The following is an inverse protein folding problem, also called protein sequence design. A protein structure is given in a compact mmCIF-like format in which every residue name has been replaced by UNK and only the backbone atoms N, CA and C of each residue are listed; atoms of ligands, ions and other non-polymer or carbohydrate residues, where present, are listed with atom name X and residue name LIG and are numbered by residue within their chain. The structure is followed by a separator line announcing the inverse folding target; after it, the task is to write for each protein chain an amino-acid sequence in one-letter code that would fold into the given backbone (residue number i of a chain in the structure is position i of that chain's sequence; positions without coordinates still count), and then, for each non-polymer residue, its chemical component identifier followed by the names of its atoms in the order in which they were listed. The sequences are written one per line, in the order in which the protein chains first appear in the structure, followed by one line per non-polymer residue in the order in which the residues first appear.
data_IF_751749676248
#
_entry.id   IF_751749676248
#
_cell.length_a   1.000
_cell.length_b   1.000
_cell.length_c   1.000
_cell.angle_alpha   90.00
_cell.angle_beta   90.00
_cell.angle_gamma   90.00
#
_symmetry.space_group_name_H-M   'P 1'
#
loop_
_entity.id
_entity.type
_entity.pdbx_description
1 polymer ?
#
# COMPACT_ATOMS: atom_id res chain seq x y z
N UNK A 1 22.59 -7.52 -1.81
CA UNK A 1 22.40 -6.29 -2.65
C UNK A 1 22.26 -5.28 -2.71
N UNK A 2 22.91 -4.01 -2.75
CA UNK A 2 23.11 -2.94 -2.45
C UNK A 2 23.66 -1.95 -3.99
N UNK A 3 23.22 -1.30 -4.97
CA UNK A 3 23.26 -0.73 -5.83
C UNK A 3 22.29 0.73 -6.57
N UNK A 4 22.17 1.64 -7.37
CA UNK A 4 21.51 2.19 -8.21
C UNK A 4 21.03 1.80 -9.35
N UNK A 5 19.90 1.75 -9.29
CA UNK A 5 18.96 0.99 -10.28
C UNK A 5 18.00 2.07 -11.33
N UNK A 6 17.34 1.97 -12.14
CA UNK A 6 16.57 3.23 -12.95
C UNK A 6 16.27 4.36 -12.59
N UNK A 7 16.65 5.58 -12.89
CA UNK A 7 16.14 7.17 -11.95
C UNK A 7 17.06 7.21 -10.43
N UNK A 8 18.27 6.24 -10.73
CA UNK A 8 19.05 6.56 -9.32
C UNK A 8 18.34 6.05 -8.37
N UNK A 9 17.61 5.31 -8.34
CA UNK A 9 17.09 4.56 -6.99
C UNK A 9 17.94 3.49 -6.80
N UNK A 10 18.12 3.55 -4.98
CA UNK A 10 18.70 2.81 -4.41
C UNK A 10 17.73 1.42 -4.37
N UNK A 11 18.27 -0.03 -4.77
CA UNK A 11 17.67 -1.19 -4.44
C UNK A 11 18.96 -1.90 -3.65
N UNK A 12 18.40 -2.17 -2.39
CA UNK A 12 19.25 -2.45 -0.98
C UNK A 12 17.97 -3.72 -0.62
N UNK A 13 18.47 -4.60 -0.67
CA UNK A 13 18.25 -6.21 -0.27
C UNK A 13 19.27 -7.03 0.31
N UNK A 14 18.90 -8.04 1.21
CA UNK A 14 19.08 -9.18 2.09
C UNK A 14 18.22 -9.82 1.44
N UNK A 15 19.09 -11.33 0.68
CA UNK A 15 18.00 -12.11 -0.10
C UNK A 15 18.48 -13.49 0.16
N UNK A 16 18.00 -14.80 0.56
CA UNK A 16 18.39 -15.60 0.98
C UNK A 16 17.89 -16.84 -0.76
N UNK A 17 19.31 -16.98 -0.85
CA UNK A 17 19.25 -17.65 -2.09
C UNK A 17 19.68 -19.12 -2.04
N UNK A 18 19.47 -20.21 -3.39
CA UNK A 18 19.66 -21.69 -3.42
C UNK A 18 21.42 -21.51 -3.47
N UNK A 19 21.95 -22.82 -2.86
CA UNK A 19 23.32 -23.06 -2.23
C UNK A 19 23.70 -22.50 -3.67
N UNK A 20 24.02 -23.29 -4.84
CA UNK A 20 24.25 -23.30 -6.32
C UNK A 20 24.16 -22.07 -6.96
N UNK A 21 23.35 -20.82 -6.25
CA UNK A 21 23.02 -19.31 -6.91
C UNK A 21 24.30 -18.73 -6.03
N UNK A 22 24.56 -18.90 -4.85
CA UNK A 22 25.52 -18.30 -3.73
C UNK A 22 26.41 -18.74 -4.48
N UNK A 23 27.10 -20.15 -4.19
CA UNK A 23 28.48 -20.50 -5.21
C UNK A 23 28.36 -20.27 -6.27
N UNK A 24 28.01 -19.68 -7.51
CA UNK A 24 27.76 -19.28 -8.51
C UNK A 24 28.56 -17.40 -8.76
N UNK A 25 27.75 -16.82 -7.82
CA UNK A 25 27.91 -15.71 -7.17
C UNK A 25 29.62 -15.62 -6.70
N UNK A 26 30.04 -15.81 -6.04
CA UNK A 26 31.57 -16.49 -5.65
C UNK A 26 32.55 -16.76 -6.82
N UNK A 27 32.09 -17.29 -7.62
CA UNK A 27 33.23 -17.83 -8.64
C UNK A 27 32.89 -16.84 -9.60
N UNK A 28 31.97 -16.31 -9.93
CA UNK A 28 31.69 -14.71 -10.92
C UNK A 28 32.75 -13.70 -10.24
N UNK A 29 32.73 -13.37 -9.17
CA UNK A 29 33.18 -12.47 -8.20
C UNK A 29 35.34 -13.15 -8.20
N UNK A 30 35.30 -14.17 -8.76
CA UNK A 30 36.79 -14.55 -8.20
C UNK A 30 37.47 -13.62 -9.17
N UNK A 31 38.76 -13.39 -8.87
CA UNK A 31 39.83 -12.46 -9.85
C UNK A 31 39.15 -11.06 -10.31
N UNK A 32 38.26 -10.62 -9.57
CA UNK A 32 37.44 -9.69 -10.52
C UNK A 32 37.99 -8.16 -8.73
N UNK A 33 37.80 -7.18 -9.81
CA UNK A 33 38.10 -5.80 -8.61
C UNK A 33 36.74 -4.97 -8.59
N UNK A 34 36.53 -4.11 -7.90
CA UNK A 34 35.28 -3.78 -7.99
C UNK A 34 34.79 -2.51 -8.94
N UNK A 35 34.13 -2.40 -9.44
CA UNK A 35 33.57 -1.75 -10.60
C UNK A 35 33.45 -2.89 -12.19
N UNK A 36 34.63 -3.91 -12.11
CA UNK A 36 34.24 -5.03 -12.80
C UNK A 36 32.94 -5.60 -12.71
N UNK A 37 32.32 -6.25 -14.15
CA UNK A 37 30.85 -6.41 -14.94
C UNK A 37 30.67 -7.89 -13.50
N UNK A 38 30.03 -8.11 -13.06
CA UNK A 38 29.48 -9.23 -12.27
C UNK A 38 29.72 -10.26 -13.45
N UNK A 39 28.44 -10.00 -14.54
CA UNK A 39 28.30 -11.40 -15.49
C UNK A 39 29.02 -10.78 -16.60
N UNK A 40 30.21 -10.86 -16.75
CA UNK A 40 31.35 -10.71 -17.86
C UNK A 40 31.11 -11.21 -19.17
N UNK A 41 30.39 -12.12 -19.18
CA UNK A 41 30.12 -13.27 -20.39
C UNK A 41 28.98 -13.03 -20.68
N UNK A 42 27.38 -12.32 -20.11
CA UNK A 42 26.79 -12.32 -20.57
C UNK A 42 25.87 -10.41 -20.93
N UNK A 43 25.20 -10.20 -21.77
CA UNK A 43 24.65 -9.32 -22.28
C UNK A 43 22.98 -9.36 -22.30
N UNK A 44 22.07 -8.06 -22.26
CA UNK A 44 21.06 -8.50 -22.20
C UNK A 44 20.57 -8.95 -24.29
N UNK A 45 21.23 -9.01 -25.04
CA UNK A 45 21.49 -9.79 -26.30
C UNK A 45 20.83 -11.25 -25.77
N UNK A 46 22.38 -11.71 -25.46
CA UNK A 46 22.49 -13.51 -25.52
C UNK A 46 21.20 -13.39 -24.36
N UNK A 47 21.45 -12.91 -23.48
CA UNK A 47 19.92 -13.45 -22.63
C UNK A 47 18.79 -13.47 -22.90
N UNK A 48 18.23 -12.39 -24.01
CA UNK A 48 16.96 -12.22 -24.82
C UNK A 48 16.34 -13.33 -25.58
N UNK A 49 17.58 -14.04 -26.19
CA UNK A 49 18.02 -14.76 -27.31
C UNK A 49 17.67 -16.18 -26.95
N UNK A 50 18.24 -16.37 -25.68
CA UNK A 50 17.99 -17.41 -25.17
C UNK A 50 16.59 -17.59 -24.43
N UNK A 51 15.57 -16.54 -23.75
CA UNK A 51 14.45 -16.47 -23.53
C UNK A 51 13.52 -16.70 -24.78
N UNK A 52 13.80 -16.33 -26.03
CA UNK A 52 13.06 -16.64 -27.34
C UNK A 52 13.19 -18.00 -27.67
N UNK A 53 14.15 -18.69 -27.58
CA UNK A 53 14.36 -19.87 -27.89
C UNK A 53 13.35 -21.03 -26.62
N UNK A 54 13.25 -20.48 -25.55
CA UNK A 54 12.10 -20.99 -24.57
C UNK A 54 10.93 -20.77 -24.96
N UNK A 55 10.76 -19.75 -25.29
CA UNK A 55 9.32 -19.13 -25.63
C UNK A 55 9.40 -18.12 -26.23
N UNK A 56 8.14 -17.80 -27.96
CA UNK A 56 8.53 -17.06 -29.05
C UNK A 56 7.61 -15.55 -28.44
N UNK A 57 8.94 -14.76 -28.33
CA UNK A 57 8.65 -13.08 -28.23
C UNK A 57 9.04 -12.97 -26.47
N UNK A 58 9.47 -13.66 -25.70
CA UNK A 58 9.79 -13.70 -24.39
C UNK A 58 10.88 -13.29 -24.29
N UNK A 59 11.08 -12.28 -23.17
CA UNK A 59 12.22 -11.07 -22.80
C UNK A 59 12.48 -11.05 -21.38
N UNK A 60 13.15 -10.29 -20.83
CA UNK A 60 13.65 -9.64 -19.80
C UNK A 60 12.72 -9.14 -18.85
N UNK A 61 11.97 -8.24 -19.71
CA UNK A 61 11.04 -7.34 -19.19
C UNK A 61 9.14 -7.95 -18.36
N UNK A 62 9.20 -9.10 -19.72
CA UNK A 62 8.04 -9.83 -19.49
C UNK A 62 7.82 -10.14 -18.06
N UNK A 63 9.07 -11.03 -16.99
CA UNK A 63 9.44 -11.53 -15.83
C UNK A 63 8.64 -10.31 -14.81
N UNK A 64 8.77 -8.67 -15.06
CA UNK A 64 8.39 -8.07 -14.68
C UNK A 64 7.01 -7.81 -14.25
N UNK A 65 6.02 -7.96 -15.50
CA UNK A 65 4.82 -8.06 -15.85
C UNK A 65 4.18 -8.95 -14.92
N UNK A 66 4.82 -10.24 -15.67
CA UNK A 66 4.28 -11.09 -15.21
C UNK A 66 4.53 -11.36 -13.41
N UNK A 67 5.39 -11.25 -12.87
CA UNK A 67 5.21 -11.25 -11.47
C UNK A 67 4.26 -10.21 -11.07
N UNK A 68 4.06 -8.95 -11.24
CA UNK A 68 3.34 -8.02 -10.75
C UNK A 68 2.03 -8.25 -10.95
N UNK A 69 1.36 -9.10 -12.15
CA UNK A 69 0.19 -9.42 -12.30
C UNK A 69 -0.37 -10.98 -11.06
N UNK A 70 0.48 -11.54 -11.87
CA UNK A 70 0.67 -12.80 -11.01
C UNK A 70 0.54 -12.42 -9.06
N UNK A 71 1.34 -11.37 -8.87
CA UNK A 71 0.92 -11.41 -7.35
C UNK A 71 -0.16 -10.66 -7.16
N UNK A 72 -0.60 -9.72 -7.97
CA UNK A 72 -1.91 -8.82 -7.64
C UNK A 72 -3.25 -9.96 -7.65
N UNK A 73 -2.89 -10.77 -8.68
CA UNK A 73 -4.41 -11.72 -8.88
C UNK A 73 -4.43 -12.86 -7.63
N UNK A 74 -3.28 -13.43 -7.48
CA UNK A 74 -2.99 -14.43 -6.47
C UNK A 74 -3.42 -14.12 -4.81
N UNK A 75 -2.61 -12.76 -4.71
CA UNK A 75 -3.13 -11.86 -3.52
C UNK A 75 -4.42 -11.48 -3.23
N UNK A 76 -5.04 -10.89 -4.28
CA UNK A 76 -6.67 -10.69 -4.10
C UNK A 76 -7.47 -11.65 -4.18
N UNK A 77 -7.44 -13.11 -5.01
CA UNK A 77 -7.98 -14.21 -4.63
C UNK A 77 -7.53 -14.68 -3.29
N UNK A 78 -6.35 -14.70 -2.43
CA UNK A 78 -6.23 -15.13 -1.31
C UNK A 78 -7.01 -14.59 -0.20
N UNK A 79 -7.23 -12.89 -0.02
CA UNK A 79 -6.84 -11.93 0.70
C UNK A 79 -8.91 -11.59 1.06
N UNK A 80 -9.20 -11.55 0.01
CA UNK A 80 -10.77 -10.95 -0.29
C UNK A 80 -11.42 -12.26 0.10
N UNK A 81 -12.25 -11.60 0.71
CA UNK A 81 -13.72 -12.63 1.55
C UNK A 81 -14.99 -12.22 0.53
N UNK A 82 -15.61 -13.15 0.37
CA UNK A 82 -17.03 -12.92 0.04
C UNK A 82 -18.01 -12.51 1.04
N UNK A 83 -18.80 -11.10 0.74
CA UNK A 83 -19.68 -10.12 1.71
C UNK A 83 -18.91 -9.32 2.38
N UNK A 84 -17.76 -8.99 2.18
CA UNK A 84 -17.40 -7.87 2.63
C UNK A 84 -17.62 -6.67 2.47
N UNK A 85 -17.51 -5.47 2.75
CA UNK A 85 -17.77 -4.14 2.33
C UNK A 85 -16.86 -3.61 1.71
N UNK A 86 -17.45 -2.95 1.05
CA UNK A 86 -16.83 -2.25 0.22
C UNK A 86 -15.42 -1.68 0.33
N UNK A 87 -15.53 -0.88 1.59
CA UNK A 87 -14.35 -0.54 2.21
C UNK A 87 -13.21 -1.20 2.24
N UNK A 88 -13.70 -2.71 3.03
CA UNK A 88 -12.59 -3.37 3.59
C UNK A 88 -12.11 -4.62 2.30
N UNK A 89 -12.84 -4.47 0.98
CA UNK A 89 -12.29 -5.13 -0.46
C UNK A 89 -11.23 -3.97 -1.30
N UNK A 90 -11.17 -2.30 -0.30
CA UNK A 90 -10.63 -1.73 -1.43
C UNK A 90 -9.39 -1.64 -0.33
N UNK A 91 -9.16 -2.00 0.83
CA UNK A 91 -8.23 -1.79 1.80
C UNK A 91 -7.35 -3.61 1.52
N UNK A 92 -8.15 -4.34 0.96
CA UNK A 92 -7.21 -5.67 0.27
C UNK A 92 -6.69 -5.53 -1.03
N UNK A 93 -7.10 -4.35 -1.72
CA UNK A 93 -6.44 -3.92 -3.00
C UNK A 93 -5.43 -3.33 -3.21
N UNK A 94 -5.80 -1.96 -1.70
CA UNK A 94 -4.45 -1.13 -1.48
C UNK A 94 -3.02 -2.22 -1.33
N UNK A 95 -3.27 -3.08 -0.50
CA UNK A 95 -2.37 -3.82 0.81
C UNK A 95 -1.63 -4.57 -0.60
N UNK A 96 -2.14 -5.12 -1.54
CA UNK A 96 -1.89 -6.30 -2.46
C UNK A 96 -1.13 -4.96 -3.44
N UNK A 97 -1.91 -4.19 -3.92
CA UNK A 97 -0.61 -3.42 -5.01
C UNK A 97 0.39 -2.31 -4.15
N UNK A 98 0.48 -2.90 -3.14
CA UNK A 98 1.78 -2.12 -2.19
C UNK A 98 2.52 -3.29 -2.14
N UNK A 99 2.40 -4.91 -1.75
CA UNK A 99 3.34 -5.94 -2.22
C UNK A 99 3.41 -5.73 -3.73
N UNK A 100 3.05 -5.65 -4.40
CA UNK A 100 3.62 -5.55 -6.52
C UNK A 100 4.57 -4.23 -5.99
N UNK A 101 3.82 -2.91 -5.83
CA UNK A 101 4.79 -2.08 -5.72
C UNK A 101 6.54 -2.49 -5.20
N UNK A 102 6.65 -3.62 -4.24
CA UNK A 102 7.67 -3.81 -3.43
C UNK A 102 8.59 -5.00 -4.14
N UNK A 103 7.85 -5.40 -4.37
CA UNK A 103 8.59 -6.72 -5.58
C UNK A 103 9.14 -5.81 -6.94
N UNK A 104 8.58 -4.99 -7.00
CA UNK A 104 8.91 -4.44 -8.50
C UNK A 104 9.83 -3.00 -8.23
N UNK A 105 10.02 -2.76 -7.33
CA UNK A 105 11.05 -1.67 -6.59
C UNK A 105 10.55 -0.56 -7.03
N UNK A 106 9.54 -0.02 -7.05
CA UNK A 106 8.93 1.43 -6.93
C UNK A 106 8.97 1.57 -5.67
N UNK A 107 10.25 2.11 -5.57
CA UNK A 107 10.26 3.41 -4.70
C UNK A 107 10.10 4.86 -5.18
N UNK A 108 9.93 5.55 -4.44
CA UNK A 108 10.03 7.37 -4.40
C UNK A 108 10.83 8.37 -3.34
N UNK A 109 11.28 8.98 -3.59
CA UNK A 109 11.85 9.74 -2.29
C UNK A 109 10.67 10.19 -1.39
N UNK A 110 10.86 10.86 -0.21
CA UNK A 110 9.91 11.13 0.55
C UNK A 110 9.33 12.40 0.74
N UNK A 111 7.90 12.64 0.49
CA UNK A 111 7.56 14.08 -0.11
C UNK A 111 7.93 15.07 0.69
N UNK A 112 8.91 16.02 0.38
CA UNK A 112 8.70 17.62 1.28
C UNK A 112 7.32 17.95 1.96
N UNK A 113 6.43 17.42 1.65
CA UNK A 113 5.19 17.81 2.74
C UNK A 113 4.70 16.79 3.71
N UNK A 114 5.64 15.71 3.69
CA UNK A 114 5.14 14.66 4.17
C UNK A 114 5.40 14.82 5.92
N UNK A 115 6.56 15.39 6.32
CA UNK A 115 6.44 15.50 7.81
C UNK A 115 5.41 16.75 8.20
N UNK A 116 5.16 17.46 7.37
CA UNK A 116 4.13 18.86 7.92
C UNK A 116 2.51 17.84 8.02
N UNK A 117 2.36 17.11 7.31
CA UNK A 117 1.09 16.61 7.34
C UNK A 117 1.04 15.49 8.33
N UNK A 118 2.21 14.42 8.72
CA UNK A 118 2.15 13.68 9.86
C UNK A 118 2.03 14.10 11.18
N UNK A 119 2.53 15.85 11.09
CA UNK A 119 2.71 16.43 12.05
C UNK A 119 1.39 16.87 12.77
N UNK A 120 0.60 17.42 11.47
CA UNK A 120 -0.72 18.38 11.47
C UNK A 120 -2.15 16.92 12.20
N UNK A 121 -1.74 14.99 11.48
CA UNK A 121 -2.35 14.22 12.04
C UNK A 121 -1.96 14.06 13.52
N UNK A 122 -1.21 14.05 14.32
CA UNK A 122 -0.47 13.71 15.23
C UNK A 122 -1.21 14.87 16.28
N UNK A 123 -1.32 16.33 15.90
CA UNK A 123 -1.67 17.70 16.82
C UNK A 123 -3.20 17.22 16.60
N UNK A 124 -3.48 17.09 15.84
CA UNK A 124 -5.64 16.75 15.61
C UNK A 124 -5.84 15.28 16.79
N UNK A 125 -4.89 14.44 16.77
CA UNK A 125 -4.92 13.10 17.41
C UNK A 125 -4.97 13.78 18.95
N UNK A 126 -3.85 14.38 19.46
CA UNK A 126 -3.83 14.77 20.89
C UNK A 126 -4.94 15.54 20.96
N UNK A 127 -5.33 16.56 20.46
CA UNK A 127 -6.54 17.25 20.50
C UNK A 127 -8.00 16.42 20.68
N UNK A 128 -7.84 15.40 20.60
CA UNK A 128 -8.90 14.25 20.20
C UNK A 128 -8.89 13.39 21.63
N UNK A 129 -7.86 13.33 21.65
CA UNK A 129 -7.05 12.40 23.24
C UNK A 129 -7.07 13.45 24.21
N UNK A 130 -7.33 14.62 23.72
CA UNK A 130 -7.40 15.59 25.14
C UNK A 130 -9.06 15.80 25.93
N UNK A 131 -9.78 15.94 24.39
CA UNK A 131 -11.01 16.39 24.30
C UNK A 131 -11.78 14.63 25.29
N UNK A 132 -11.24 13.74 24.72
CA UNK A 132 -12.09 12.23 25.32
C UNK A 132 -11.57 12.43 26.97
N UNK A 133 -10.39 12.56 27.00
CA UNK A 133 -10.03 12.41 28.74
C UNK A 133 -10.85 13.76 29.45
N UNK A 134 -11.71 14.87 28.61
CA UNK A 134 -12.36 16.01 29.59
C UNK A 134 -13.73 15.03 28.99
N UNK A 135 -14.14 14.33 28.47
CA UNK A 135 -15.33 13.45 28.19
C UNK A 135 -15.85 12.36 29.66
N UNK A 136 -14.52 11.71 29.66
CA UNK A 136 -14.00 10.35 30.59
C UNK A 136 -14.67 11.24 32.20
N UNK A 137 -13.99 12.38 32.01
CA UNK A 137 -14.33 12.89 33.28
C UNK A 137 -15.72 13.63 33.62
N UNK A 138 -16.34 14.52 32.61
CA UNK A 138 -17.48 14.24 32.47
C UNK A 138 -18.78 13.46 32.45
N UNK A 139 -18.58 12.11 31.99
CA UNK A 139 -19.36 10.74 32.40
C UNK A 139 -19.21 10.43 33.70
N UNK A 140 -18.22 10.64 34.32
CA UNK A 140 -17.70 10.42 36.09
C UNK A 140 -18.70 11.33 36.75
N UNK A 141 -18.80 12.43 36.77
CA UNK A 141 -19.82 13.85 37.25
C UNK A 141 -20.87 13.90 37.35
N UNK A 142 -21.21 13.41 35.52
CA UNK A 142 -22.59 12.88 35.17
C UNK A 142 -23.35 11.97 36.06
N UNK A 143 -22.32 10.85 36.41
CA UNK A 143 -23.06 9.62 36.81
C UNK A 143 -23.31 9.84 38.55
N UNK A 144 -22.43 11.12 38.92
CA UNK A 144 -22.81 11.19 39.85
C UNK A 144 -23.55 12.38 40.89
N UNK A 145 -24.60 12.91 39.49
CA UNK A 145 -25.52 14.19 39.65
C UNK A 145 -24.70 15.70 39.81
N UNK A 146 -23.62 15.21 39.44
CA UNK A 146 -22.59 16.41 39.16
C UNK A 146 -22.49 17.20 37.91
N UNK A 147 -22.54 18.62 38.17
CA UNK A 147 -22.41 19.53 36.63
C UNK A 147 -21.20 19.41 35.63
N UNK A 148 -20.75 19.34 34.85
CA UNK A 148 -19.20 19.03 34.32
C UNK A 148 -18.58 20.33 34.57
N UNK A 149 -17.15 19.95 34.23
CA UNK A 149 -16.86 20.74 34.61
C UNK A 149 -16.46 22.13 33.68
N UNK A 150 -16.01 23.41 34.03
CA UNK A 150 -15.59 24.55 32.71
C UNK A 150 -14.89 23.59 31.50
N UNK A 151 -15.32 24.03 30.32
CA UNK A 151 -14.49 24.12 29.25
C UNK A 151 -12.77 24.73 29.45
N UNK A 152 -12.15 24.22 28.80
CA UNK A 152 -10.24 24.68 28.28
C UNK A 152 -10.81 26.32 28.49
N UNK A 153 -11.70 26.75 27.58
CA UNK A 153 -12.28 27.85 27.00
C UNK A 153 -12.52 29.07 28.18
N UNK A 154 -13.07 28.25 30.18
CA UNK A 154 -13.35 28.97 30.70
C UNK A 154 -15.04 28.69 30.47
N UNK A 155 -15.78 28.34 29.88
CA UNK A 155 -17.06 28.46 29.51
C UNK A 155 -17.88 27.33 30.20
N UNK A 156 -19.10 27.71 30.78
CA UNK A 156 -19.72 26.61 31.42
C UNK A 156 -19.97 25.75 29.93
N UNK A 157 -20.20 24.36 30.13
CA UNK A 157 -20.33 23.29 29.64
C UNK A 157 -21.56 23.14 29.54
N UNK A 158 -22.65 22.12 28.46
CA UNK A 158 -23.93 21.82 28.59
C UNK A 158 -23.87 20.66 29.16
N UNK A 159 -25.30 20.37 30.15
CA UNK A 159 -25.10 19.18 30.94
C UNK A 159 -25.67 18.43 30.15
N UNK A 160 -24.72 17.16 29.90
CA UNK A 160 -25.70 16.37 29.28
C UNK A 160 -25.86 14.75 29.76
N UNK A 161 -26.46 14.17 29.50
CA UNK A 161 -26.93 12.85 30.18
C UNK A 161 -25.63 11.82 30.28
N UNK A 162 -25.56 10.81 30.92
CA UNK A 162 -24.69 9.94 30.95
C UNK A 162 -24.51 9.03 29.40
N UNK A 163 -25.68 8.72 28.90
CA UNK A 163 -25.83 8.45 27.39
C UNK A 163 -25.11 8.87 26.47
N UNK A 164 -25.50 10.25 26.97
CA UNK A 164 -25.11 11.11 25.34
C UNK A 164 -23.78 11.21 25.77
N UNK A 165 -22.81 11.47 26.71
CA UNK A 165 -21.68 11.76 26.74
C UNK A 165 -20.55 10.55 26.59
N UNK A 166 -21.47 8.67 26.72
CA UNK A 166 -20.77 7.86 26.54
C UNK A 166 -21.06 7.73 24.89
N UNK A 167 -22.18 7.94 24.13
CA UNK A 167 -22.19 7.80 22.96
C UNK A 167 -20.54 8.89 22.28
N UNK A 168 -20.71 9.86 22.68
CA UNK A 168 -19.66 11.45 22.56
C UNK A 168 -18.26 10.43 22.67
N UNK A 169 -17.92 9.67 23.43
CA UNK A 169 -17.08 8.87 23.81
C UNK A 169 -16.45 8.13 22.79
N UNK A 170 -17.47 7.33 22.40
CA UNK A 170 -17.35 6.40 21.21
C UNK A 170 -16.92 6.79 20.05
N UNK A 171 -17.74 7.82 19.48
CA UNK A 171 -17.49 8.46 18.34
C UNK A 171 -15.78 8.97 18.29
N UNK A 172 -15.58 9.53 19.49
CA UNK A 172 -14.36 10.24 19.31
C UNK A 172 -12.82 8.74 19.29
N UNK A 173 -13.60 7.60 20.09
CA UNK A 173 -12.58 7.10 20.14
C UNK A 173 -12.18 6.70 18.66
N UNK A 174 -13.60 6.51 17.92
CA UNK A 174 -13.69 5.85 16.42
C UNK A 174 -12.65 6.58 15.61
N UNK A 175 -12.80 8.02 16.25
CA UNK A 175 -12.25 8.89 14.69
C UNK A 175 -10.51 8.81 15.35
N UNK A 176 -9.80 8.50 16.75
CA UNK A 176 -8.77 8.90 17.00
C UNK A 176 -8.13 7.36 16.12
N UNK A 177 -9.00 6.76 16.25
CA UNK A 177 -8.57 4.99 15.59
C UNK A 177 -7.94 4.83 14.18
N UNK A 178 -9.23 6.02 13.80
CA UNK A 178 -8.88 5.99 12.52
C UNK A 178 -7.85 6.49 11.76
N UNK A 179 -7.66 8.01 12.67
CA UNK A 179 -6.64 8.90 11.73
C UNK A 179 -5.44 8.04 12.45
N UNK A 180 -5.00 7.49 13.60
CA UNK A 180 -4.15 7.03 13.71
C UNK A 180 -3.97 5.63 12.66
N UNK A 181 -4.87 5.27 12.40
CA UNK A 181 -4.17 3.77 10.72
C UNK A 181 -4.51 4.62 9.90
N UNK A 182 -4.92 6.18 9.10
CA UNK A 182 -4.38 6.57 8.45
C UNK A 182 -3.01 7.25 8.36
N UNK A 183 -2.74 7.41 9.37
CA UNK A 183 -1.06 7.91 10.02
C UNK A 183 -0.01 6.73 9.61
N UNK A 184 -0.54 5.63 9.92
CA UNK A 184 0.23 4.71 10.13
C UNK A 184 0.41 4.03 8.34
N UNK A 185 -0.68 3.97 7.81
CA UNK A 185 -0.54 4.06 6.01
C UNK A 185 -0.16 4.96 5.04
N UNK A 186 0.02 6.19 6.37
CA UNK A 186 0.65 7.66 4.98
C UNK A 186 2.16 7.01 5.67
N UNK A 187 2.83 6.77 6.93
CA UNK A 187 3.98 6.47 7.05
C UNK A 187 4.63 5.46 6.30
N UNK A 188 3.98 4.04 6.39
CA UNK A 188 4.17 3.44 5.54
C UNK A 188 4.50 2.99 4.03
N UNK A 189 3.74 4.10 3.63
CA UNK A 189 3.23 4.44 2.04
C UNK A 189 3.97 5.43 1.68
N UNK A 190 5.04 6.25 2.52
CA UNK A 190 6.02 7.25 1.91
C UNK A 190 6.98 7.30 1.30
N UNK A 191 7.88 5.65 1.12
CA UNK A 191 8.57 5.66 0.10
C UNK A 191 8.41 4.80 -1.04
N UNK A 192 7.03 4.31 -0.56
CA UNK A 192 6.71 3.49 -2.02
C UNK A 192 5.98 3.68 -3.39
N UNK A 193 5.63 3.79 -4.81
CA UNK A 193 5.26 4.49 -5.50
C UNK A 193 4.09 3.54 -5.92
N UNK A 194 3.03 3.65 -5.64
CA UNK A 194 1.97 2.43 -5.99
C UNK A 194 1.11 3.05 -7.69
N UNK A 195 1.48 4.10 -8.10
CA UNK A 195 0.67 4.31 -9.51
C UNK A 195 1.59 4.07 -10.40
N UNK A 196 3.29 3.78 -10.39
CA UNK A 196 3.66 2.97 -11.57
C UNK A 196 3.43 1.64 -11.95
N UNK A 197 3.69 0.82 -10.90
CA UNK A 197 2.60 -0.66 -11.10
C UNK A 197 1.31 -1.04 -11.45
N UNK A 198 0.43 -0.50 -11.36
CA UNK A 198 -1.16 -0.05 -11.60
C UNK A 198 -0.81 0.24 -13.22
N UNK A 199 0.00 1.44 -13.59
CA UNK A 199 -0.33 1.97 -15.02
C UNK A 199 0.60 0.99 -15.75
N UNK A 200 1.23 0.19 -15.83
CA UNK A 200 2.57 -0.27 -16.58
C UNK A 200 2.60 -1.80 -16.62
N UNK A 201 2.29 -2.21 -15.20
CA UNK A 201 3.30 -3.43 -15.07
C UNK A 201 1.58 -4.53 -14.27
N UNK A 202 0.63 -3.78 -14.20
CA UNK A 202 -0.81 -4.87 -13.99
C UNK A 202 -1.09 -5.19 -15.11
N UNK A 203 -1.84 -6.37 -15.56
CA UNK A 203 -2.74 -6.79 -16.35
C UNK A 203 -4.23 -6.08 -15.75
N UNK A 204 -4.54 -5.43 -16.50
CA UNK A 204 -6.38 -4.30 -16.13
C UNK A 204 -7.10 -5.10 -15.69
N UNK A 205 -7.48 -5.93 -16.54
CA UNK A 205 -8.09 -7.39 -16.54
C UNK A 205 -8.78 -7.86 -15.18
N UNK A 206 -7.69 -7.69 -14.35
CA UNK A 206 -7.50 -8.34 -13.13
C UNK A 206 -8.12 -7.61 -12.21
N UNK A 207 -7.69 -6.73 -12.03
CA UNK A 207 -8.80 -5.38 -11.26
C UNK A 207 -9.95 -5.34 -11.71
N UNK A 208 -10.53 -5.21 -12.97
CA UNK A 208 -11.66 -5.14 -13.34
C UNK A 208 -12.44 -6.65 -12.91
N UNK A 209 -12.36 -7.75 -13.13
CA UNK A 209 -12.53 -8.91 -13.11
C UNK A 209 -12.96 -8.95 -11.52
N UNK A 210 -11.70 -8.64 -10.76
CA UNK A 210 -11.92 -8.84 -9.08
C UNK A 210 -13.05 -7.38 -8.60
N UNK A 211 -13.32 -6.25 -8.93
CA UNK A 211 -14.12 -5.48 -9.37
C UNK A 211 -15.67 -5.78 -8.98
N UNK A 212 -15.69 -6.32 -10.41
CA UNK A 212 -17.23 -7.31 -10.47
C UNK A 212 -17.66 -8.61 -9.92
N UNK A 213 -16.65 -9.17 -9.32
CA UNK A 213 -16.79 -10.68 -8.50
C UNK A 213 -17.08 -9.92 -7.14
N UNK A 214 -16.81 -8.44 -6.58
CA UNK A 214 -17.11 -8.53 -5.35
C UNK A 214 -17.60 -7.07 -5.04
N UNK A 215 -18.19 -6.60 -6.25
CA UNK A 215 -19.08 -5.10 -6.25
C UNK A 215 -18.38 -4.10 -5.76
N UNK A 216 -16.98 -4.06 -5.88
CA UNK A 216 -16.66 -2.97 -5.80
C UNK A 216 -16.34 -2.05 -7.39
N UNK A 217 -17.07 -0.38 -7.10
CA UNK A 217 -17.45 0.50 -8.10
C UNK A 217 -15.84 0.78 -8.26
N UNK A 218 -15.45 0.42 -9.89
CA UNK A 218 -13.84 0.61 -10.58
C UNK A 218 -13.41 1.81 -10.36
N UNK A 219 -14.22 3.10 -10.21
CA UNK A 219 -13.79 4.34 -9.81
C UNK A 219 -13.31 4.54 -8.90
N UNK A 220 -13.42 3.65 -7.88
CA UNK A 220 -12.32 3.46 -6.35
C UNK A 220 -11.80 3.13 -6.89
N UNK A 221 -11.03 2.88 -7.53
CA UNK A 221 -9.62 1.65 -7.76
C UNK A 221 -9.29 2.17 -9.34
N UNK A 222 -9.57 2.83 -10.21
CA UNK A 222 -9.04 3.58 -11.13
C UNK A 222 -9.59 4.71 -11.17
N UNK A 223 -8.98 5.64 -11.73
CA UNK A 223 -9.05 7.31 -11.83
C UNK A 223 -9.84 7.53 -13.26
N UNK A 224 -10.82 8.39 -13.76
CA UNK A 224 -11.34 8.57 -14.97
C UNK A 224 -9.65 8.42 -16.21
N UNK A 225 -8.71 8.91 -16.17
CA UNK A 225 -7.60 8.61 -16.91
C UNK A 225 -7.59 6.84 -17.64
N UNK A 226 -7.12 6.70 -16.23
CA UNK A 226 -7.11 4.96 -16.36
C UNK A 226 -8.47 4.11 -16.82
N UNK A 227 -9.51 4.63 -16.49
CA UNK A 227 -10.25 3.51 -17.60
C UNK A 227 -10.61 3.74 -18.57
N UNK A 228 -10.35 5.69 -19.23
CA UNK A 228 -9.92 5.21 -20.53
C UNK A 228 -8.46 4.89 -21.41
N UNK A 229 -7.54 4.90 -20.55
CA UNK A 229 -6.50 4.24 -20.73
C UNK A 229 -7.21 2.48 -20.77
N UNK A 230 -7.69 2.07 -20.17
CA UNK A 230 -8.04 0.47 -19.50
C UNK A 230 -9.65 0.14 -20.60
N UNK A 231 -9.82 1.24 -21.05
CA UNK A 231 -11.67 0.79 -21.79
C UNK A 231 -11.68 -0.40 -22.48
N UNK A 232 -10.32 -0.99 -22.70
CA UNK A 232 -10.12 -2.13 -23.82
C UNK A 232 -10.77 -3.44 -22.63
N UNK A 233 -10.00 -3.37 -21.48
CA UNK A 233 -10.32 -4.26 -20.49
C UNK A 233 -11.96 -4.15 -19.48
N UNK A 234 -12.26 -3.05 -19.69
CA UNK A 234 -13.81 -3.26 -18.77
C UNK A 234 -14.64 -4.34 -19.07
N UNK A 235 -14.86 -5.14 -20.20
CA UNK A 235 -15.67 -5.83 -20.75
C UNK A 235 -15.39 -7.41 -20.50
N UNK A 236 -14.03 -7.53 -19.57
CA UNK A 236 -13.93 -8.94 -19.47
C UNK A 236 -14.37 -9.77 -18.08
N UNK A 237 -14.35 -11.13 -18.89
CA UNK A 237 -15.45 -11.72 -17.58
C UNK A 237 -14.66 -12.14 -16.14
N UNK A 238 -16.09 -11.48 -14.99
CA UNK A 238 -15.55 -11.60 -13.65
C UNK A 238 -14.92 -12.84 -13.44
N UNK A 239 -14.72 -14.00 -14.35
CA UNK A 239 -14.18 -14.88 -13.93
C UNK A 239 -12.87 -15.18 -14.69
N UNK A 240 -11.82 -13.88 -15.03
CA UNK A 240 -11.11 -13.97 -15.14
C UNK A 240 -10.09 -14.33 -14.31
N UNK A 241 -8.72 -14.87 -14.63
CA UNK A 241 -7.48 -15.21 -13.96
C UNK A 241 -6.33 -15.04 -14.30
N UNK A 242 -5.43 -14.92 -14.04
CA UNK A 242 -4.00 -14.36 -14.53
C UNK A 242 -3.35 -15.56 -14.83
#
# INVERSE_FOLDING_TARGET
FDFLGKDSIRYENTVEVLLPVYNAILKFQKDKRPGDQLFDKLDTTILNNHLKELMPNLTAKFFRTFNASFTLDDMLNKETKDGEDVKANILVYQNANKQVAIICNHQRSVSKSHSGQISKLSEKIEEHKALLKELKIDLDRARKGKPPLKGSDGKNKRNLSPEAIEKKIDQTDAKIEKMQSDMMTKEDLKTVALGTSRINYLDPRITVAWCKRHEVPIEKIFSKTLLEKFAWALDVDPDFRF
#
